data_IF_000920439142
#
_entry.id   IF_000920439142
#
_cell.length_a   1.000
_cell.length_b   1.000
_cell.length_c   1.000
_cell.angle_alpha   90.00
_cell.angle_beta   90.00
_cell.angle_gamma   90.00
#
_symmetry.space_group_name_H-M   'P 1'
#
loop_
_entity.id
_entity.type
_entity.pdbx_description
1 polymer ?
#
# COMPACT_ATOMS: atom_id res chain seq x y z
N UNK A 1 8.66 -8.17 -15.21
CA UNK A 1 8.01 -6.99 -14.44
C UNK A 1 6.59 -7.96 -14.36
N UNK A 2 6.27 -8.32 -13.05
CA UNK A 2 4.78 -8.79 -12.84
C UNK A 2 3.90 -7.67 -12.63
N UNK A 3 3.15 -6.99 -13.80
CA UNK A 3 2.48 -6.04 -13.49
C UNK A 3 0.90 -6.69 -12.73
N UNK A 4 0.96 -8.23 -12.42
CA UNK A 4 -0.33 -8.99 -12.23
C UNK A 4 -0.29 -8.44 -10.46
N UNK A 5 1.41 -8.61 -9.97
CA UNK A 5 1.31 -8.19 -8.57
C UNK A 5 1.01 -7.38 -8.05
N UNK A 6 1.95 -6.20 -8.80
CA UNK A 6 1.74 -4.44 -8.99
C UNK A 6 0.73 -4.48 -8.78
N UNK A 7 -0.90 -5.05 -9.90
CA UNK A 7 -1.89 -4.71 -9.41
C UNK A 7 -2.61 -5.32 -7.95
N UNK A 8 -2.53 -6.38 -7.98
CA UNK A 8 -3.07 -7.15 -6.77
C UNK A 8 -2.32 -5.93 -5.54
N UNK A 9 -1.22 -5.77 -5.53
CA UNK A 9 -1.38 -4.63 -4.48
C UNK A 9 -1.61 -3.29 -4.23
N UNK A 10 -1.83 -2.70 -5.58
CA UNK A 10 -2.66 -1.80 -5.85
C UNK A 10 -4.14 -2.31 -5.24
N UNK A 11 -4.62 -3.25 -5.66
CA UNK A 11 -6.11 -3.42 -5.35
C UNK A 11 -6.40 -3.17 -3.72
N UNK A 12 -5.54 -4.53 -3.05
CA UNK A 12 -5.33 -4.61 -1.52
C UNK A 12 -5.63 -2.83 -0.83
N UNK A 13 -4.47 -1.93 -1.36
CA UNK A 13 -4.42 -0.87 -0.64
C UNK A 13 -5.72 0.01 -0.81
N UNK A 14 -6.39 -0.42 -2.30
CA UNK A 14 -7.59 0.23 -2.13
C UNK A 14 -9.08 -0.42 -1.77
N UNK A 15 -8.15 -1.70 -1.47
CA UNK A 15 -9.25 -2.53 0.01
C UNK A 15 -9.21 -1.54 1.59
N UNK A 16 -8.44 -1.67 1.80
CA UNK A 16 -7.69 -0.65 3.31
C UNK A 16 -8.26 0.35 3.15
N UNK A 17 -7.92 1.55 2.30
CA UNK A 17 -8.44 2.78 1.98
C UNK A 17 -10.15 2.64 2.36
N UNK A 18 -10.71 1.95 1.57
CA UNK A 18 -12.27 2.08 1.22
C UNK A 18 -12.76 1.34 3.03
N UNK A 19 -11.87 0.76 3.74
CA UNK A 19 -12.23 -0.09 5.26
C UNK A 19 -11.67 1.19 5.88
N UNK A 20 -10.87 1.91 5.66
CA UNK A 20 -10.43 2.95 6.81
C UNK A 20 -11.02 4.38 6.32
N UNK A 21 -12.67 4.82 7.11
CA UNK A 21 -13.52 5.88 6.12
C UNK A 21 -12.77 6.90 6.85
N UNK A 22 -11.76 7.32 7.70
CA UNK A 22 -11.17 8.65 8.11
C UNK A 22 -10.05 9.07 6.79
N UNK A 23 -9.24 8.25 6.58
CA UNK A 23 -8.29 7.88 5.10
C UNK A 23 -9.24 8.71 4.23
N UNK A 24 -10.63 8.57 3.71
CA UNK A 24 -11.16 9.54 2.76
C UNK A 24 -11.36 10.63 2.58
N UNK A 25 -11.48 11.44 4.04
CA UNK A 25 -11.97 12.85 4.37
C UNK A 25 -10.16 13.48 4.42
N UNK A 26 -9.16 12.78 4.77
CA UNK A 26 -7.77 13.44 4.15
C UNK A 26 -7.15 13.48 3.03
N UNK A 27 -7.41 12.34 2.05
CA UNK A 27 -6.79 12.50 0.88
C UNK A 27 -7.33 11.31 0.18
N UNK A 28 -7.40 11.90 -1.26
CA UNK A 28 -8.19 10.54 -2.17
C UNK A 28 -7.09 9.38 -2.72
N UNK A 29 -7.87 8.31 -2.68
CA UNK A 29 -7.16 7.34 -3.22
C UNK A 29 -6.28 7.12 -3.87
N UNK A 30 -5.88 7.80 -5.12
CA UNK A 30 -5.11 7.88 -6.27
C UNK A 30 -3.69 8.27 -5.26
N UNK A 31 -4.07 9.37 -4.20
CA UNK A 31 -2.86 10.15 -3.62
C UNK A 31 -2.20 8.68 -2.67
N UNK A 32 -3.17 8.07 -1.74
CA UNK A 32 -3.14 7.28 -1.23
C UNK A 32 -2.00 5.62 -1.47
N UNK A 33 -2.35 5.49 -3.02
CA UNK A 33 -1.66 4.56 -3.47
C UNK A 33 -0.17 4.89 -3.93
N UNK A 34 -0.10 5.98 -4.49
CA UNK A 34 1.15 6.94 -4.36
C UNK A 34 1.83 6.79 -3.49
N UNK A 35 1.68 6.83 -2.22
CA UNK A 35 2.29 6.78 -1.42
C UNK A 35 3.24 5.69 -0.77
N UNK A 36 2.50 4.62 -1.38
CA UNK A 36 3.58 3.05 -1.73
C UNK A 36 3.78 2.81 -2.85
N UNK A 37 4.51 3.37 -3.30
CA UNK A 37 5.30 3.39 -4.16
C UNK A 37 6.50 1.65 -4.68
N UNK A 38 6.08 1.14 -5.15
CA UNK A 38 6.56 -0.47 -5.19
C UNK A 38 8.11 -0.17 -6.04
N UNK A 39 8.77 -0.83 -4.60
CA UNK A 39 10.73 -0.33 -5.10
C UNK A 39 11.06 -1.97 -5.70
N UNK A 40 12.11 -1.70 -6.23
CA UNK A 40 12.49 -3.48 -7.01
C UNK A 40 14.05 -2.77 -6.48
N UNK A 41 14.49 -4.22 -5.68
CA UNK A 41 15.81 -4.04 -5.10
C UNK A 41 16.69 -5.63 -5.54
N UNK A 42 17.40 -5.72 -6.53
CA UNK A 42 18.15 -7.28 -6.67
C UNK A 42 16.91 -8.39 -7.67
N UNK A 43 16.07 -7.32 -8.37
CA UNK A 43 14.77 -8.11 -9.02
C UNK A 43 14.17 -8.29 -7.32
N UNK A 44 14.54 -7.98 -6.44
CA UNK A 44 12.78 -8.58 -5.30
C UNK A 44 12.33 -7.31 -5.16
N UNK A 45 11.10 -7.22 -5.06
CA UNK A 45 10.05 -6.11 -4.33
C UNK A 45 10.56 -5.43 -3.13
N UNK A 46 10.44 -4.63 -2.97
CA UNK A 46 11.08 -4.24 -1.36
C UNK A 46 9.92 -3.36 -0.90
N UNK A 47 9.61 -3.46 0.15
CA UNK A 47 8.74 -3.45 1.25
C UNK A 47 8.80 -1.99 1.42
N UNK A 48 7.70 -1.31 1.02
CA UNK A 48 7.09 -0.41 0.89
C UNK A 48 7.51 0.48 2.16
N UNK A 49 8.53 1.52 2.15
CA UNK A 49 8.42 2.70 3.46
C UNK A 49 7.47 3.48 3.78
N UNK A 50 7.20 3.58 4.94
CA UNK A 50 5.99 4.32 5.47
C UNK A 50 6.03 5.96 5.50
N UNK A 51 4.95 6.33 4.46
CA UNK A 51 5.14 7.84 4.24
C UNK A 51 4.99 8.11 5.53
N UNK A 52 6.14 9.27 6.21
CA UNK A 52 6.00 9.94 7.21
C UNK A 52 5.10 11.20 7.49
N UNK A 53 4.47 11.57 5.89
CA UNK A 53 3.84 12.80 5.71
C UNK A 53 2.30 11.91 6.32
N UNK A 54 2.13 10.71 6.14
CA UNK A 54 0.64 10.34 6.57
C UNK A 54 0.85 9.20 8.08
N UNK A 55 -0.02 9.85 9.37
CA UNK A 55 -0.21 9.40 10.63
C UNK A 55 -1.06 8.05 10.52
N UNK A 56 -0.75 7.15 9.73
CA UNK A 56 -1.49 5.93 9.48
C UNK A 56 -1.65 5.23 10.98
N UNK A 57 -2.52 4.78 11.24
CA UNK A 57 -2.70 3.94 12.73
C UNK A 57 -2.09 2.93 12.56
N UNK A 58 -1.72 1.83 13.82
CA UNK A 58 -1.22 0.77 13.26
C UNK A 58 -1.90 -0.52 13.12
N UNK A 59 -2.97 -0.57 12.90
CA UNK A 59 -3.79 -1.75 11.96
C UNK A 59 -3.33 -1.29 10.61
N UNK A 60 -4.02 -0.08 10.06
CA UNK A 60 -3.54 0.47 8.67
C UNK A 60 -2.75 0.01 8.32
N UNK A 61 -1.33 0.03 9.25
CA UNK A 61 0.14 0.00 8.50
C UNK A 61 0.44 -1.16 8.62
N UNK A 62 -0.10 -2.39 9.34
CA UNK A 62 0.05 -3.98 9.66
C UNK A 62 -0.85 -4.11 8.49
N UNK A 63 -2.06 -3.90 8.19
CA UNK A 63 -2.87 -4.37 6.72
C UNK A 63 -2.16 -4.51 5.90
N UNK A 64 -1.05 -2.81 5.20
CA UNK A 64 -0.71 -2.80 4.38
C UNK A 64 0.50 -3.67 4.33
N UNK A 65 1.31 -4.18 5.31
CA UNK A 65 2.01 -4.66 5.13
C UNK A 65 2.22 -6.30 4.75
N UNK A 66 1.10 -6.88 5.72
CA UNK A 66 0.15 -7.91 5.15
C UNK A 66 -0.27 -7.86 3.33
N UNK A 67 -0.65 -7.19 2.96
CA UNK A 67 -1.24 -6.79 1.47
C UNK A 67 -0.13 -6.69 0.72
N UNK A 68 1.30 -6.34 0.81
CA UNK A 68 2.34 -6.31 0.55
C UNK A 68 2.76 -7.82 0.01
N UNK A 69 2.98 -8.50 1.21
CA UNK A 69 3.43 -9.92 1.67
C UNK A 69 2.26 -10.67 1.02
N UNK A 70 0.74 -10.41 0.57
CA UNK A 70 0.28 -11.65 -0.07
C UNK A 70 0.74 -11.24 -1.76
N UNK A 71 0.55 -9.95 -1.84
CA UNK A 71 0.75 -9.20 -3.56
C UNK A 71 1.76 -10.21 -4.19
N UNK A 72 3.05 -10.30 -3.55
CA UNK A 72 4.52 -10.59 -3.71
C UNK A 72 5.19 -11.82 -2.88
N UNK A 73 4.59 -12.96 -2.24
CA UNK A 73 4.76 -13.70 -2.01
C UNK A 73 5.06 -14.74 -3.14
#
# INVERSE_FOLDING_TARGET
MDSQQVRLFELKLAEIYNRTEWLQYELPLQQFVALFPIEYKAGRPQRPDMPEEVDLDRNTRLAIMVAFREAFS
#
